data_IF_292804075872
#
_entry.id   IF_292804075872
#
_cell.length_a   1.000
_cell.length_b   1.000
_cell.length_c   1.000
_cell.angle_alpha   90.00
_cell.angle_beta   90.00
_cell.angle_gamma   90.00
#
_symmetry.space_group_name_H-M   'P 1'
#
loop_
_entity.id
_entity.type
_entity.pdbx_description
1 polymer ?
#
# COMPACT_ATOMS: atom_id res chain seq x y z
N UNK A 1 18.91 16.07 -3.69
CA UNK A 1 19.00 14.96 -4.48
C UNK A 1 19.16 15.76 -5.74
N UNK A 2 20.35 14.98 -6.73
CA UNK A 2 20.97 15.46 -7.68
C UNK A 2 19.79 15.87 -8.89
N UNK A 3 20.29 16.05 -9.86
CA UNK A 3 19.58 16.08 -10.86
C UNK A 3 19.08 14.93 -11.71
N UNK A 4 17.97 14.80 -12.77
CA UNK A 4 17.76 13.35 -13.13
C UNK A 4 16.28 12.97 -12.82
N UNK A 5 15.61 11.62 -13.54
CA UNK A 5 14.69 11.43 -13.57
C UNK A 5 14.64 10.37 -12.31
N UNK A 6 12.93 10.72 -11.95
CA UNK A 6 12.17 9.83 -10.47
C UNK A 6 11.15 9.36 -10.40
N UNK A 7 10.83 8.20 -9.57
CA UNK A 7 9.68 7.77 -9.13
C UNK A 7 9.16 7.99 -8.23
N UNK A 8 7.90 8.04 -8.00
CA UNK A 8 7.43 8.30 -6.90
C UNK A 8 6.39 6.80 -7.14
N UNK A 9 6.11 6.52 -5.49
CA UNK A 9 5.44 5.16 -5.44
C UNK A 9 4.70 5.45 -4.25
N UNK A 10 3.80 6.01 -4.51
CA UNK A 10 2.39 6.23 -3.13
C UNK A 10 1.57 5.15 -2.99
N UNK A 11 1.56 4.47 -1.96
CA UNK A 11 0.94 3.39 -1.51
C UNK A 11 0.25 3.37 -0.04
N UNK A 12 -1.02 4.07 -0.31
CA UNK A 12 -1.82 4.55 0.87
C UNK A 12 -2.81 3.15 1.55
N UNK A 13 -3.80 3.57 2.01
CA UNK A 13 -4.60 2.77 2.60
C UNK A 13 -5.94 2.64 1.59
N UNK A 14 -6.16 3.10 0.75
CA UNK A 14 -7.08 3.17 -0.39
C UNK A 14 -7.00 3.52 -1.64
N UNK A 15 -5.46 3.60 -2.04
CA UNK A 15 -5.50 4.10 -3.25
C UNK A 15 -3.45 3.75 -3.81
N UNK A 16 -3.35 3.72 -4.48
CA UNK A 16 -1.71 3.37 -5.45
C UNK A 16 -1.86 4.15 -6.49
N UNK A 17 -0.41 5.66 -6.21
CA UNK A 17 -0.50 6.57 -7.05
C UNK A 17 1.04 6.25 -7.48
N UNK A 18 1.31 6.59 -8.82
CA UNK A 18 2.54 6.78 -9.04
C UNK A 18 2.97 7.50 -9.85
N UNK A 19 4.12 7.82 -10.21
CA UNK A 19 4.42 9.14 -10.85
C UNK A 19 5.98 9.23 -11.49
N UNK A 20 6.01 9.34 -12.55
CA UNK A 20 7.26 9.91 -13.37
C UNK A 20 7.16 11.72 -13.38
N UNK A 21 8.75 11.89 -12.53
CA UNK A 21 9.44 12.92 -12.66
C UNK A 21 10.47 13.77 -13.31
N UNK A 22 10.94 14.91 -13.28
CA UNK A 22 12.23 15.06 -13.56
C UNK A 22 12.70 16.20 -12.79
N UNK A 23 13.50 16.36 -11.85
CA UNK A 23 14.03 17.41 -10.78
C UNK A 23 15.64 18.04 -11.83
N UNK A 24 15.31 19.32 -12.57
CA UNK A 24 16.36 20.14 -12.19
C UNK A 24 16.63 21.38 -11.71
N UNK A 25 17.78 21.20 -11.20
CA UNK A 25 17.70 22.11 -9.52
C UNK A 25 16.78 22.15 -8.35
N UNK A 26 16.12 23.34 -8.91
CA UNK A 26 14.36 23.55 -8.17
C UNK A 26 13.05 23.07 -8.86
N UNK A 27 13.70 23.25 -9.97
CA UNK A 27 12.69 23.08 -11.03
C UNK A 27 12.05 21.27 -11.11
N UNK A 28 10.72 20.91 -10.86
CA UNK A 28 10.11 19.71 -10.95
C UNK A 28 9.27 19.59 -11.54
N UNK A 29 9.31 19.03 -13.32
CA UNK A 29 8.63 19.03 -14.28
C UNK A 29 7.87 17.43 -14.05
N UNK A 30 6.94 17.23 -13.53
CA UNK A 30 5.40 15.94 -13.53
C UNK A 30 5.77 15.31 -15.43
N UNK A 31 5.59 14.30 -15.49
CA UNK A 31 5.83 13.47 -17.19
C UNK A 31 4.94 13.02 -17.10
N UNK A 32 4.53 11.63 -15.98
CA UNK A 32 3.61 10.94 -16.23
C UNK A 32 3.21 11.41 -14.66
N UNK A 33 1.49 10.28 -14.92
CA UNK A 33 0.87 9.76 -13.85
C UNK A 33 0.34 9.18 -14.30
N UNK A 34 0.17 7.92 -13.05
CA UNK A 34 -1.50 6.86 -13.42
C UNK A 34 -1.13 6.29 -11.67
N UNK A 35 -2.60 5.82 -11.79
CA UNK A 35 -2.50 5.09 -10.24
C UNK A 35 -3.92 3.69 -10.83
N UNK A 36 -4.46 3.70 -9.06
CA UNK A 36 -5.17 2.47 -8.66
C UNK A 36 -6.12 3.10 -7.50
N UNK A 37 -7.31 3.45 -7.80
CA UNK A 37 -8.24 3.93 -6.65
C UNK A 37 -8.62 3.12 -6.28
N UNK A 38 -9.15 1.66 -6.24
CA UNK A 38 -9.11 0.52 -5.66
C UNK A 38 -8.05 -0.25 -5.59
N UNK A 39 -7.11 0.08 -5.19
CA UNK A 39 -5.84 -0.95 -4.49
C UNK A 39 -4.93 -0.13 -3.25
N UNK A 40 -5.13 -0.92 -2.04
CA UNK A 40 -4.25 0.13 -0.93
C UNK A 40 -4.39 -0.91 -0.04
N UNK A 41 -3.87 -0.38 1.42
CA UNK A 41 -3.93 -1.05 2.51
C UNK A 41 -5.11 -1.76 2.88
N UNK A 42 -5.96 -1.49 2.50
CA UNK A 42 -7.35 -1.92 2.92
C UNK A 42 -7.82 -3.26 2.03
N UNK A 43 -7.49 -3.31 1.17
CA UNK A 43 -7.58 -4.43 0.46
C UNK A 43 -6.45 -5.52 0.39
N UNK A 44 -5.62 -5.10 0.47
CA UNK A 44 -4.46 -5.96 1.41
C UNK A 44 -5.52 -7.14 2.76
N UNK A 45 -5.50 -6.14 3.69
CA UNK A 45 -5.67 -6.41 4.81
C UNK A 45 -7.28 -7.25 4.87
N UNK A 46 -8.33 -6.87 3.42
CA UNK A 46 -9.49 -7.47 3.59
C UNK A 46 -9.03 -9.11 2.53
N UNK A 47 -7.99 -9.05 1.98
CA UNK A 47 -7.60 -10.43 1.52
C UNK A 47 -6.28 -11.20 2.64
N UNK A 48 -5.81 -10.68 3.61
CA UNK A 48 -5.58 -11.05 5.05
C UNK A 48 -6.83 -11.84 5.75
N UNK A 49 -8.05 -10.61 5.57
CA UNK A 49 -8.91 -11.86 6.69
C UNK A 49 -9.81 -12.68 5.76
N UNK A 50 -9.44 -12.87 4.78
CA UNK A 50 -10.27 -13.95 3.94
C UNK A 50 -9.08 -15.02 3.91
N UNK A 51 -8.06 -14.99 3.69
CA UNK A 51 -6.79 -15.83 4.47
C UNK A 51 -6.91 -16.69 5.84
N UNK A 52 -6.84 -15.63 6.98
CA UNK A 52 -7.55 -16.16 8.43
C UNK A 52 -8.91 -16.97 8.71
N UNK A 53 -10.01 -16.33 8.11
CA UNK A 53 -11.01 -17.28 8.19
C UNK A 53 -10.83 -18.71 7.12
N UNK A 54 -10.30 -18.93 6.09
CA UNK A 54 -10.11 -20.06 5.61
C UNK A 54 -9.06 -21.14 6.33
N UNK A 55 -8.25 -20.57 6.73
CA UNK A 55 -7.70 -21.10 7.47
C UNK A 55 -8.25 -22.23 9.57
N UNK A 56 -9.18 -20.91 10.11
CA UNK A 56 -9.22 -21.50 10.90
C UNK A 56 -11.06 -22.41 10.53
N UNK A 57 -11.55 -22.11 9.52
CA UNK A 57 -12.71 -22.97 8.59
C UNK A 57 -12.27 -24.42 8.05
N UNK A 58 -10.89 -24.20 7.72
CA UNK A 58 -10.18 -26.09 8.30
C UNK A 58 -10.49 -26.89 8.95
N UNK A 59 -10.27 -26.15 10.18
CA UNK A 59 -10.65 -26.62 11.53
C UNK A 59 -11.69 -26.48 12.11
N UNK A 60 -12.52 -25.47 12.42
CA UNK A 60 -13.87 -24.97 13.08
C UNK A 60 -14.93 -24.58 11.57
N UNK A 61 -15.28 -25.43 11.03
CA UNK A 61 -16.02 -25.07 9.69
C UNK A 61 -17.53 -24.65 10.34
N UNK A 62 -17.92 -25.30 11.26
CA UNK A 62 -19.40 -24.70 11.26
C UNK A 62 -19.34 -23.30 12.10
N UNK A 63 -18.52 -23.13 13.04
CA UNK A 63 -18.16 -22.17 14.06
C UNK A 63 -17.46 -20.46 12.88
N UNK A 64 -16.75 -21.13 12.30
CA UNK A 64 -16.62 -19.97 11.18
C UNK A 64 -17.92 -19.68 9.99
N UNK A 65 -18.32 -20.33 9.57
CA UNK A 65 -19.40 -20.28 8.66
C UNK A 65 -21.22 -19.81 10.02
N UNK A 66 -20.67 -19.72 10.76
CA UNK A 66 -21.66 -19.13 11.78
C UNK A 66 -21.27 -17.35 12.51
N UNK A 67 -20.05 -17.32 12.65
CA UNK A 67 -19.33 -15.94 12.77
C UNK A 67 -19.03 -15.32 12.00
N UNK A 68 -18.69 -15.78 10.75
CA UNK A 68 -18.12 -14.75 8.94
C UNK A 68 -18.41 -14.96 8.43
N UNK A 69 -19.14 -16.37 7.66
CA UNK A 69 -19.49 -15.96 6.22
C UNK A 69 -21.23 -15.88 6.46
N UNK A 70 -21.54 -14.89 5.31
CA UNK A 70 -22.93 -14.91 5.09
C UNK A 70 -23.71 -16.16 4.38
N UNK A 71 -24.94 -16.23 4.69
CA UNK A 71 -25.61 -17.38 4.06
C UNK A 71 -26.83 -16.84 3.58
N UNK A 72 -26.71 -17.84 2.77
CA UNK A 72 -28.48 -17.76 2.17
C UNK A 72 -29.44 -17.65 3.40
N UNK A 73 -29.73 -18.26 4.37
CA UNK A 73 -30.75 -18.37 5.47
C UNK A 73 -30.46 -16.99 6.33
N UNK A 74 -29.52 -16.12 6.62
CA UNK A 74 -29.12 -15.65 7.74
C UNK A 74 -30.13 -14.26 7.59
N UNK A 75 -30.73 -13.93 8.74
CA UNK A 75 -31.37 -12.72 8.79
C UNK A 75 -30.88 -11.62 8.51
N UNK A 76 -31.58 -10.49 8.30
CA UNK A 76 -30.43 -8.95 8.54
C UNK A 76 -29.82 -9.24 9.86
N UNK A 77 -30.42 -9.23 10.58
CA UNK A 77 -29.46 -8.71 12.21
C UNK A 77 -28.37 -10.23 12.34
N UNK A 78 -28.38 -11.21 11.85
CA UNK A 78 -27.44 -12.34 11.57
C UNK A 78 -26.09 -11.39 10.33
N UNK A 79 -26.28 -11.48 9.58
CA UNK A 79 -25.26 -10.36 8.35
C UNK A 79 -24.43 -9.27 8.96
N UNK A 80 -25.72 -8.38 9.59
CA UNK A 80 -25.21 -7.00 10.48
C UNK A 80 -24.07 -7.49 11.81
N UNK A 81 -24.24 -8.54 12.35
CA UNK A 81 -23.33 -9.27 13.32
C UNK A 81 -22.14 -9.58 12.60
N UNK A 82 -22.30 -10.72 11.52
CA UNK A 82 -20.97 -11.11 11.11
C UNK A 82 -20.18 -10.09 10.24
N UNK A 83 -20.76 -9.10 9.76
CA UNK A 83 -20.60 -7.60 9.29
C UNK A 83 -19.42 -7.22 10.48
N UNK A 84 -20.01 -6.78 11.81
CA UNK A 84 -19.07 -5.86 12.89
C UNK A 84 -18.39 -6.94 13.64
N UNK A 85 -17.96 -8.71 13.47
CA UNK A 85 -17.30 -9.49 13.89
C UNK A 85 -16.27 -9.30 12.44
N UNK A 86 -16.57 -9.16 11.77
CA UNK A 86 -15.33 -9.01 10.11
C UNK A 86 -14.58 -8.00 10.34
N UNK A 87 -15.50 -6.97 10.67
CA UNK A 87 -14.51 -4.87 11.09
C UNK A 87 -13.12 -5.61 12.49
N UNK A 88 -14.05 -6.14 13.35
CA UNK A 88 -12.80 -6.26 14.39
C UNK A 88 -11.83 -7.02 13.90
N UNK A 89 -12.57 -8.05 13.74
CA UNK A 89 -10.98 -9.06 12.69
C UNK A 89 -10.03 -8.25 11.82
N UNK A 90 -10.62 -7.16 10.88
CA UNK A 90 -10.06 -6.38 10.12
C UNK A 90 -8.95 -5.36 10.88
N UNK A 91 -8.89 -5.06 12.05
CA UNK A 91 -8.22 -3.87 13.18
C UNK A 91 -7.31 -5.07 13.77
N UNK A 92 -7.39 -6.10 13.86
CA UNK A 92 -6.98 -7.31 14.31
C UNK A 92 -5.52 -7.56 13.14
N UNK A 93 -5.70 -8.11 11.97
CA UNK A 93 -5.07 -8.13 10.86
C UNK A 93 -4.42 -7.25 10.29
N UNK A 94 -5.30 -6.22 10.52
CA UNK A 94 -4.39 -4.59 10.18
C UNK A 94 -2.59 -4.49 11.05
N UNK A 95 -3.04 -4.77 12.52
CA UNK A 95 -2.17 -4.87 13.58
C UNK A 95 -0.85 -6.34 12.94
N UNK A 96 -1.36 -7.48 12.60
CA UNK A 96 -0.58 -8.31 12.11
C UNK A 96 0.01 -8.03 11.34
N UNK A 97 -0.52 -7.52 9.90
CA UNK A 97 0.26 -6.79 8.63
C UNK A 97 1.37 -5.65 9.16
N UNK A 98 0.98 -4.86 9.88
CA UNK A 98 1.71 -3.60 10.38
C UNK A 98 3.38 -4.71 10.92
N UNK A 99 2.69 -5.62 11.68
CA UNK A 99 3.84 -6.42 12.70
C UNK A 99 4.90 -7.40 11.60
N UNK A 100 4.22 -7.53 11.07
CA UNK A 100 4.94 -8.56 9.75
C UNK A 100 5.98 -7.73 8.79
N UNK A 101 5.53 -6.67 8.52
CA UNK A 101 6.51 -5.48 7.99
C UNK A 101 7.73 -5.85 8.81
N UNK A 102 8.41 -6.24 9.85
CA UNK A 102 9.33 -6.11 10.94
C UNK A 102 9.93 -7.57 10.85
N UNK A 103 8.87 -8.21 11.70
CA UNK A 103 8.70 -9.84 12.29
C UNK A 103 8.38 -10.72 11.00
N UNK A 104 9.01 -11.68 11.20
CA UNK A 104 8.87 -13.02 10.57
C UNK A 104 7.53 -13.79 10.75
N UNK A 105 6.94 -13.72 11.56
CA UNK A 105 5.93 -14.35 12.65
C UNK A 105 5.25 -13.78 13.34
N UNK A 106 3.89 -13.44 13.35
CA UNK A 106 2.86 -13.37 14.31
C UNK A 106 1.65 -13.89 14.59
N UNK A 107 0.80 -13.62 15.78
CA UNK A 107 0.02 -14.83 15.86
C UNK A 107 -1.57 -13.83 15.85
N UNK A 108 -2.23 -14.28 15.39
CA UNK A 108 -3.49 -13.57 15.08
C UNK A 108 -4.76 -14.58 16.44
N UNK A 109 -5.37 -13.47 17.14
CA UNK A 109 -6.30 -13.93 18.00
C UNK A 109 -7.40 -13.02 17.92
N UNK A 110 -8.65 -13.87 17.52
CA UNK A 110 -10.02 -13.61 18.01
C UNK A 110 -10.88 -14.52 18.62
N UNK A 111 -11.09 -13.98 19.92
CA UNK A 111 -11.89 -14.76 21.18
C UNK A 111 -11.35 -15.94 21.44
N UNK A 112 -11.59 -17.15 20.74
CA UNK A 112 -10.88 -18.27 21.46
C UNK A 112 -10.19 -19.26 20.27
N UNK A 113 -9.91 -18.33 19.12
CA UNK A 113 -9.19 -18.47 17.89
C UNK A 113 -7.69 -17.79 17.93
N UNK A 114 -6.97 -18.96 17.52
CA UNK A 114 -5.79 -18.37 17.30
C UNK A 114 -4.65 -18.68 16.44
N UNK A 115 -4.09 -18.25 15.43
CA UNK A 115 -3.28 -18.75 14.03
C UNK A 115 -2.19 -17.66 13.95
N UNK A 116 -0.97 -18.85 13.86
CA UNK A 116 0.39 -18.42 14.21
C UNK A 116 0.33 -17.90 12.28
N UNK A 117 0.73 -16.42 12.20
CA UNK A 117 1.39 -16.75 10.35
C UNK A 117 2.33 -16.02 10.29
N UNK A 118 2.98 -16.38 9.01
CA UNK A 118 4.73 -15.86 8.77
C UNK A 118 4.71 -15.08 7.84
N UNK A 119 5.17 -13.90 7.97
CA UNK A 119 5.46 -13.43 6.46
C UNK A 119 5.38 -14.07 5.13
N UNK A 120 5.98 -15.15 5.20
CA UNK A 120 5.52 -15.94 3.75
C UNK A 120 4.24 -16.31 3.76
N UNK A 121 3.66 -16.34 4.43
CA UNK A 121 2.05 -16.76 4.55
C UNK A 121 1.49 -15.58 3.62
N UNK A 122 1.30 -14.80 4.47
CA UNK A 122 0.75 -13.46 4.03
C UNK A 122 1.41 -12.66 2.91
N UNK A 123 2.83 -12.86 2.30
CA UNK A 123 3.06 -12.83 1.37
C UNK A 123 2.68 -13.48 -0.30
N UNK A 124 2.88 -14.65 0.28
CA UNK A 124 1.74 -15.29 -0.72
C UNK A 124 0.06 -15.36 -1.35
N UNK A 125 -0.41 -14.84 -0.17
CA UNK A 125 -2.05 -14.69 0.00
C UNK A 125 -2.29 -13.65 -0.32
N UNK A 126 -1.53 -12.34 -0.28
CA UNK A 126 -1.35 -10.96 -1.42
C UNK A 126 -1.03 -10.98 -2.60
N UNK A 127 -0.45 -12.17 -2.93
CA UNK A 127 0.67 -11.82 -4.57
C UNK A 127 0.17 -11.16 -5.51
N UNK A 128 -1.41 -11.47 -5.82
CA UNK A 128 -1.88 -10.90 -6.63
C UNK A 128 -2.22 -9.55 -6.78
N UNK A 129 -2.17 -8.69 -5.63
CA UNK A 129 -2.26 -7.27 -5.35
C UNK A 129 -1.06 -6.67 -5.55
N UNK A 130 0.02 -7.46 -4.79
CA UNK A 130 1.23 -6.93 -5.22
C UNK A 130 1.89 -7.23 -6.91
N UNK A 131 1.47 -8.12 -7.20
CA UNK A 131 1.56 -8.35 -8.56
C UNK A 131 0.59 -6.99 -10.00
N UNK A 132 -0.66 -6.62 -9.14
CA UNK A 132 -1.56 -5.56 -9.57
C UNK A 132 -0.57 -4.19 -9.61
N UNK A 133 -0.01 -3.99 -8.23
CA UNK A 133 0.89 -2.66 -7.63
C UNK A 133 2.12 -2.77 -8.78
N UNK A 134 2.90 -3.83 -8.85
CA UNK A 134 3.76 -3.57 -9.97
C UNK A 134 3.00 -3.86 -11.69
N UNK A 135 2.28 -3.97 -12.28
CA UNK A 135 1.56 -3.67 -13.55
C UNK A 135 1.36 -1.69 -13.09
N UNK A 136 0.92 -1.74 -12.13
CA UNK A 136 0.75 0.04 -12.07
C UNK A 136 1.66 0.86 -12.33
N UNK A 137 3.29 0.06 -11.88
CA UNK A 137 4.37 0.57 -12.09
C UNK A 137 4.68 0.99 -13.48
N UNK A 138 4.86 -0.51 -13.97
CA UNK A 138 5.38 -0.92 -15.84
C UNK A 138 4.48 0.07 -16.23
N UNK A 139 2.96 0.73 -16.09
CA UNK A 139 1.92 0.76 -16.95
C UNK A 139 2.66 2.34 -16.61
N UNK A 140 3.09 2.97 -15.80
CA UNK A 140 3.26 4.32 -15.10
C UNK A 140 5.03 4.39 -16.33
N UNK A 141 5.66 3.77 -16.69
CA UNK A 141 6.74 4.14 -17.08
C UNK A 141 6.52 3.91 -18.72
N UNK A 142 5.46 3.30 -19.23
CA UNK A 142 5.26 2.99 -20.74
C UNK A 142 4.41 3.95 -21.01
N UNK A 143 3.60 4.85 -20.16
CA UNK A 143 2.82 6.24 -21.11
C UNK A 143 3.72 6.34 -21.71
N UNK A 144 2.52 7.34 -22.87
CA UNK A 144 3.10 7.84 -24.05
C UNK A 144 4.50 9.05 -23.87
N UNK A 145 3.82 9.61 -22.68
CA UNK A 145 4.27 10.62 -22.78
C UNK A 145 5.94 10.40 -21.66
N UNK A 146 6.06 9.55 -21.09
CA UNK A 146 6.95 9.27 -20.65
C UNK A 146 8.30 7.88 -20.93
N UNK A 147 7.95 6.75 -21.39
CA UNK A 147 8.53 6.48 -22.47
C UNK A 147 10.00 5.13 -22.33
N UNK A 148 9.94 5.34 -20.54
CA UNK A 148 11.19 5.08 -19.52
C UNK A 148 11.51 3.61 -19.08
N UNK A 149 12.86 3.39 -19.58
CA UNK A 149 13.49 1.83 -19.19
C UNK A 149 13.52 2.17 -17.61
N UNK A 150 13.40 1.23 -16.59
CA UNK A 150 13.89 1.18 -15.11
C UNK A 150 15.32 1.38 -14.83
N UNK A 151 16.34 1.25 -15.91
CA UNK A 151 17.38 1.96 -15.40
C UNK A 151 17.42 3.12 -15.72
N UNK A 152 17.10 4.52 -16.94
CA UNK A 152 17.13 5.62 -15.89
C UNK A 152 16.05 6.36 -15.49
N UNK A 153 15.55 5.78 -14.60
CA UNK A 153 14.87 6.22 -12.91
C UNK A 153 16.17 6.19 -12.40
N UNK A 154 16.76 6.97 -11.81
CA UNK A 154 17.38 7.57 -10.84
C UNK A 154 17.34 7.31 -9.61
N UNK A 155 16.20 7.43 -8.71
CA UNK A 155 16.03 7.09 -7.69
C UNK A 155 14.47 6.77 -7.72
N UNK A 156 13.61 5.57 -6.65
CA UNK A 156 12.26 5.51 -5.96
C UNK A 156 12.10 5.93 -5.05
N UNK A 157 10.84 7.09 -5.07
CA UNK A 157 10.63 7.33 -3.88
C UNK A 157 9.15 6.48 -3.19
N UNK A 158 9.30 6.30 -1.97
CA UNK A 158 8.27 5.73 -1.28
C UNK A 158 7.41 6.52 -0.36
N UNK A 159 6.30 6.30 -0.71
CA UNK A 159 5.21 7.48 0.14
C UNK A 159 4.07 5.87 0.67
N UNK A 160 3.62 6.82 1.40
CA UNK A 160 2.48 5.79 1.76
C UNK A 160 2.73 4.76 2.57
N UNK A 161 2.10 4.26 3.20
CA UNK A 161 2.29 3.57 4.85
C UNK A 161 2.08 1.75 4.23
N UNK A 162 1.47 1.52 3.07
CA UNK A 162 1.61 0.20 2.76
C UNK A 162 3.03 -0.09 1.95
N UNK A 163 3.59 0.86 1.31
CA UNK A 163 5.17 1.44 0.90
C UNK A 163 6.13 0.35 1.81
N UNK A 164 5.59 0.32 2.95
CA UNK A 164 6.53 -0.40 3.90
C UNK A 164 6.60 -1.99 4.57
N UNK A 165 5.73 -2.55 2.97
CA UNK A 165 5.66 -3.66 2.91
C UNK A 165 6.94 -4.31 2.13
N UNK A 166 7.43 -5.22 2.84
CA UNK A 166 9.33 -5.71 2.59
C UNK A 166 8.97 -6.45 1.10
N UNK A 167 7.81 -7.52 0.88
CA UNK A 167 7.70 -7.69 -0.49
C UNK A 167 7.67 -6.51 -1.45
N UNK A 168 6.73 -5.66 -1.34
CA UNK A 168 6.99 -3.89 -2.53
C UNK A 168 8.18 -4.06 -2.54
N UNK A 169 8.72 -3.74 -1.30
CA UNK A 169 10.34 -2.88 -1.73
C UNK A 169 11.23 -4.02 -2.31
N UNK A 170 11.40 -5.34 -2.07
CA UNK A 170 12.19 -5.87 -2.97
C UNK A 170 11.69 -5.91 -4.21
N UNK A 171 10.27 -6.25 -4.74
CA UNK A 171 9.94 -6.58 -5.90
C UNK A 171 10.10 -4.95 -6.72
N UNK A 172 10.35 -3.96 -5.87
CA UNK A 172 10.61 -2.24 -6.64
C UNK A 172 12.13 -2.48 -6.97
N UNK A 173 12.81 -3.13 -5.78
CA UNK A 173 14.32 -3.39 -6.14
C UNK A 173 14.76 -3.95 -7.07
N UNK A 174 13.99 -5.16 -7.08
CA UNK A 174 14.32 -6.17 -8.28
C UNK A 174 14.40 -5.06 -9.40
N UNK A 175 13.19 -4.66 -9.68
CA UNK A 175 12.76 -3.86 -11.15
C UNK A 175 13.26 -3.03 -11.29
N UNK A 176 13.58 -1.84 -10.15
CA UNK A 176 14.66 -0.74 -10.60
C UNK A 176 16.18 -1.05 -10.70
N UNK A 177 16.57 -2.13 -9.34
CA UNK A 177 18.00 -1.94 -9.21
C UNK A 177 18.23 -1.56 -8.09
N UNK A 178 19.31 -2.16 -7.24
CA UNK A 178 20.00 -2.21 -6.01
C UNK A 178 20.13 -0.41 -5.69
N UNK A 179 19.75 0.11 -4.51
CA UNK A 179 20.50 1.30 -4.22
C UNK A 179 19.23 2.56 -4.63
N UNK A 180 18.80 2.20 -5.86
CA UNK A 180 17.58 3.11 -6.11
C UNK A 180 16.58 3.30 -5.28
N UNK A 181 16.02 2.34 -4.76
CA UNK A 181 14.69 2.26 -3.97
C UNK A 181 15.14 2.92 -2.63
N UNK A 182 14.79 4.57 -2.51
CA UNK A 182 15.01 5.06 -0.84
C UNK A 182 13.90 5.01 -0.36
N UNK A 183 13.46 4.96 1.18
CA UNK A 183 12.30 5.43 2.07
C UNK A 183 12.83 6.69 2.29
N UNK A 184 12.03 7.85 1.93
CA UNK A 184 12.18 8.90 2.61
C UNK A 184 12.01 9.18 4.02
N UNK A 185 13.10 10.24 4.88
CA UNK A 185 13.09 10.35 5.40
C UNK A 185 12.08 9.67 6.88
N UNK A 186 10.85 9.78 6.13
CA UNK A 186 9.33 9.91 7.00
C UNK A 186 8.43 9.71 5.42
N UNK A 187 7.89 7.95 5.37
CA UNK A 187 7.37 8.18 4.47
C UNK A 187 5.37 8.44 5.18
N UNK A 188 5.25 8.73 5.61
CA UNK A 188 4.27 9.14 6.21
C UNK A 188 3.59 10.59 6.78
N UNK A 189 4.68 11.14 6.62
CA UNK A 189 4.37 13.33 6.57
C UNK A 189 4.93 13.63 5.25
N UNK A 190 5.80 12.72 3.98
CA UNK A 190 6.22 13.57 3.15
C UNK A 190 5.20 14.48 2.23
N UNK A 191 4.10 13.80 2.38
CA UNK A 191 2.91 14.36 1.30
C UNK A 191 2.64 15.37 2.33
N UNK A 192 2.11 15.39 3.48
CA UNK A 192 1.65 16.95 4.43
C UNK A 192 3.06 17.98 4.36
N UNK A 193 3.91 17.53 4.47
CA UNK A 193 5.07 18.23 4.01
C UNK A 193 5.15 19.04 3.05
N UNK A 194 5.55 18.35 1.78
CA UNK A 194 4.87 18.85 0.50
C UNK A 194 3.90 19.76 0.26
N UNK A 195 2.85 19.50 1.13
CA UNK A 195 1.30 20.64 1.04
C UNK A 195 1.73 21.82 1.58
N UNK A 196 2.72 21.85 2.74
CA UNK A 196 2.91 22.93 3.79
C UNK A 196 4.10 23.66 3.03
N UNK A 197 4.69 23.52 2.27
CA UNK A 197 5.84 23.95 1.41
C UNK A 197 5.59 24.68 0.14
N UNK A 198 4.39 24.23 -0.35
CA UNK A 198 3.61 24.55 -1.85
C UNK A 198 2.92 25.87 -0.98
N UNK A 199 2.21 26.09 -0.15
CA UNK A 199 1.21 26.94 0.49
C UNK A 199 1.96 28.22 1.20
N UNK A 200 3.32 27.86 1.54
CA UNK A 200 4.26 28.64 2.06
C UNK A 200 4.79 29.37 1.07
N UNK A 201 4.66 29.26 -0.11
CA UNK A 201 5.65 29.54 -1.41
C UNK A 201 4.40 30.43 -2.10
N UNK A 202 3.04 30.01 -2.13
CA UNK A 202 2.11 31.18 -2.47
C UNK A 202 1.53 31.92 -1.79
N UNK A 203 1.70 31.84 -0.14
CA UNK A 203 1.90 32.94 0.35
C UNK A 203 2.87 34.25 0.05
N UNK A 204 4.05 33.53 -0.54
CA UNK A 204 5.52 34.53 -0.51
C UNK A 204 5.25 35.59 -2.04
N UNK A 205 4.86 34.45 -2.95
CA UNK A 205 4.56 34.86 -4.29
C UNK A 205 3.28 35.99 -4.02
N UNK A 206 2.47 35.76 -3.28
CA UNK A 206 1.01 36.52 -3.37
C UNK A 206 1.53 38.04 -2.96
N UNK A 207 2.13 37.67 -1.32
CA UNK A 207 2.87 39.55 -0.62
C UNK A 207 4.03 39.99 -1.68
N UNK A 208 4.17 39.52 -2.26
CA UNK A 208 5.53 40.33 -3.49
C UNK A 208 5.13 40.60 -4.50
N UNK A 209 3.61 40.08 -5.11
CA UNK A 209 2.91 40.80 -5.90
C UNK A 209 2.03 42.00 -6.09
N UNK A 210 2.06 42.59 -4.39
CA UNK A 210 1.07 43.51 -4.19
C UNK A 210 2.22 45.16 -4.04
N UNK A 211 3.56 44.82 -4.12
CA UNK A 211 4.52 45.44 -4.48
C UNK A 211 4.95 46.29 -5.88
#
# INVERSE_FOLDING_TARGET
MKDGMFFAFDFGGGTLDTTVFEKKGKHIKFIGIHGNQHLGGLDIDNKFVEYVISKWEADFPTEMANLFIEQKKDTFGSKNMKRKRRRVLKQIVEKAKISLSTLNCVTVEYENYSLAVTRKDFEMCCSDLFNECMKTVKDTLNLPKVQAKPQQISKVVLVGGSSQIPKIRNMLTDYFGEGKVCCSENCYTVVANGACQCFRRSVFEYQNCDR
#
